data_IF_064695995020
#
_entry.id   IF_064695995020
#
_cell.length_a   1.000
_cell.length_b   1.000
_cell.length_c   1.000
_cell.angle_alpha   90.00
_cell.angle_beta   90.00
_cell.angle_gamma   90.00
#
_symmetry.space_group_name_H-M   'P 1'
#
loop_
_entity.id
_entity.type
_entity.pdbx_description
1 polymer ?
#
# COMPACT_ATOMS: atom_id res chain seq x y z
N UNK A 1 17.99 5.87 -14.14
CA UNK A 1 16.79 6.66 -13.25
C UNK A 1 18.05 8.42 -12.90
N UNK A 2 17.00 9.46 -13.02
CA UNK A 2 17.59 10.60 -12.47
C UNK A 2 17.39 11.04 -11.45
N UNK A 3 18.60 11.97 -10.91
CA UNK A 3 18.51 12.46 -9.49
C UNK A 3 16.97 12.71 -8.67
N UNK A 4 16.63 13.75 -9.60
CA UNK A 4 15.19 14.04 -9.44
C UNK A 4 14.27 13.01 -8.63
N UNK A 5 14.05 12.11 -9.84
CA UNK A 5 12.96 10.50 -9.36
C UNK A 5 13.79 10.05 -8.46
N UNK A 6 15.20 9.96 -8.08
CA UNK A 6 15.68 8.79 -7.09
C UNK A 6 15.72 10.00 -5.34
N UNK A 7 15.43 10.60 -5.88
CA UNK A 7 14.99 11.53 -3.92
C UNK A 7 13.47 11.61 -3.75
N UNK A 8 12.62 11.98 -5.05
CA UNK A 8 11.56 11.10 -5.11
C UNK A 8 10.48 9.90 -4.33
N UNK A 9 12.02 8.84 -4.73
CA UNK A 9 11.23 7.93 -4.64
C UNK A 9 11.82 7.41 -2.64
N UNK A 10 12.92 8.14 -2.73
CA UNK A 10 13.75 8.28 -0.76
C UNK A 10 12.74 9.25 -0.08
N UNK A 11 12.04 10.43 -0.60
CA UNK A 11 11.45 10.97 0.11
C UNK A 11 9.51 10.52 0.49
N UNK A 12 9.58 9.56 -0.39
CA UNK A 12 8.34 8.38 -0.69
C UNK A 12 8.60 7.51 0.17
N UNK A 13 9.46 7.02 0.65
CA UNK A 13 10.16 5.91 1.42
C UNK A 13 10.00 6.03 3.15
N UNK A 14 10.83 7.71 2.92
CA UNK A 14 10.34 8.25 4.26
C UNK A 14 9.01 9.07 4.51
N UNK A 15 8.57 9.09 4.30
CA UNK A 15 7.15 9.51 4.13
C UNK A 15 6.98 8.59 4.72
N UNK A 16 6.56 7.48 4.13
CA UNK A 16 5.86 6.03 4.35
C UNK A 16 6.26 5.35 5.36
N UNK A 17 7.20 5.61 6.15
CA UNK A 17 7.90 5.01 7.35
C UNK A 17 7.76 5.66 7.93
N UNK A 18 7.58 7.17 7.99
CA UNK A 18 7.08 8.55 9.15
C UNK A 18 5.19 8.03 9.41
N UNK A 19 4.61 8.21 9.01
CA UNK A 19 3.23 7.76 8.79
C UNK A 19 2.86 6.81 9.66
N UNK A 20 3.58 5.43 9.32
CA UNK A 20 3.48 4.13 9.83
C UNK A 20 4.15 4.20 11.68
N UNK A 21 4.90 5.08 11.72
CA UNK A 21 5.66 5.26 12.95
C UNK A 21 4.57 6.31 13.56
N UNK A 22 3.69 7.46 13.51
CA UNK A 22 2.93 8.06 14.00
C UNK A 22 1.60 7.36 14.29
N UNK A 23 1.30 6.23 13.40
CA UNK A 23 0.20 5.49 13.67
C UNK A 23 0.48 4.53 14.75
N UNK A 24 1.88 3.82 14.81
CA UNK A 24 1.89 3.32 15.76
C UNK A 24 2.29 3.57 17.39
N UNK A 25 2.60 5.22 17.82
CA UNK A 25 2.81 5.90 18.59
C UNK A 25 1.88 6.37 18.99
N UNK A 26 0.94 6.45 18.23
CA UNK A 26 -0.77 7.20 18.65
C UNK A 26 -1.06 6.04 19.81
N UNK A 27 -2.20 7.29 20.62
CA UNK A 27 -3.07 6.63 21.36
C UNK A 27 -4.55 5.41 21.06
N UNK A 28 -5.04 5.96 19.69
CA UNK A 28 -5.94 5.30 18.83
C UNK A 28 -5.59 5.00 17.52
N UNK A 29 -5.26 3.97 16.97
CA UNK A 29 -4.88 3.50 15.82
C UNK A 29 -5.97 3.45 14.74
N UNK A 30 -7.37 3.32 15.34
CA UNK A 30 -8.07 3.39 14.62
C UNK A 30 -8.23 4.94 14.24
N UNK A 31 -8.64 5.83 15.31
CA UNK A 31 -8.62 7.18 14.89
C UNK A 31 -8.09 8.24 14.03
N UNK A 32 -6.34 7.34 14.24
CA UNK A 32 -5.19 7.79 13.76
C UNK A 32 -5.68 7.61 11.94
N UNK A 33 -5.54 6.70 11.69
CA UNK A 33 -6.16 5.79 10.39
C UNK A 33 -7.84 7.24 9.66
N UNK A 34 -8.53 7.08 10.76
CA UNK A 34 -9.60 7.64 10.30
C UNK A 34 -9.27 9.18 9.76
N UNK A 35 -8.56 10.09 10.49
CA UNK A 35 -8.08 11.33 10.37
C UNK A 35 -7.12 11.71 9.60
N UNK A 36 -6.00 10.30 8.95
CA UNK A 36 -5.37 10.52 7.98
C UNK A 36 -6.15 10.62 6.26
N UNK A 37 -7.54 9.58 6.76
CA UNK A 37 -7.81 9.03 5.35
C UNK A 37 -8.94 10.73 4.59
N UNK A 38 -9.65 11.27 6.30
CA UNK A 38 -10.39 12.54 6.35
C UNK A 38 -9.30 13.11 5.41
N UNK A 39 -8.25 13.51 5.57
CA UNK A 39 -7.03 14.50 5.73
C UNK A 39 -6.64 14.22 4.01
N UNK A 40 -6.81 13.36 3.64
CA UNK A 40 -6.35 12.91 2.12
C UNK A 40 -7.45 12.93 0.92
N UNK A 41 -8.77 13.62 1.54
CA UNK A 41 -9.74 14.50 0.82
C UNK A 41 -9.31 15.93 0.37
N UNK A 42 -9.28 16.67 1.04
CA UNK A 42 -9.05 17.79 0.37
C UNK A 42 -7.88 18.11 0.04
N UNK A 43 -6.79 17.05 0.26
CA UNK A 43 -5.53 17.06 -0.38
C UNK A 43 -5.97 16.74 -1.80
N UNK A 44 -6.31 15.67 -1.86
CA UNK A 44 -7.02 14.89 -3.10
C UNK A 44 -7.55 16.09 -3.86
N UNK A 45 -8.74 16.66 -3.87
CA UNK A 45 -9.29 17.66 -4.40
C UNK A 45 -8.30 18.77 -4.41
N UNK A 46 -7.55 19.54 -3.78
CA UNK A 46 -6.65 20.29 -4.11
C UNK A 46 -6.05 19.69 -5.49
N UNK A 47 -5.15 18.93 -5.48
CA UNK A 47 -4.14 18.38 -6.44
C UNK A 47 -5.45 18.62 -7.59
N UNK A 48 -6.39 17.83 -7.69
CA UNK A 48 -7.26 17.76 -9.06
C UNK A 48 -7.90 19.61 -9.36
N UNK A 49 -7.61 20.42 -9.01
CA UNK A 49 -7.66 21.92 -9.49
C UNK A 49 -6.81 22.40 -9.92
N UNK A 50 -5.49 21.57 -9.85
CA UNK A 50 -4.29 21.69 -10.58
C UNK A 50 -3.73 20.94 -12.18
N UNK A 51 -4.65 19.57 -11.54
CA UNK A 51 -4.04 19.18 -13.17
C UNK A 51 -5.19 18.44 -14.06
N UNK A 52 -4.71 18.14 -15.13
CA UNK A 52 -6.30 17.41 -15.96
C UNK A 52 -6.75 16.63 -15.82
N UNK A 53 -7.88 16.92 -16.40
CA UNK A 53 -8.80 15.49 -16.01
C UNK A 53 -8.69 13.90 -16.39
N UNK A 54 -9.15 13.27 -15.44
CA UNK A 54 -8.42 11.47 -15.71
C UNK A 54 -9.17 11.12 -17.09
N UNK A 55 -8.88 10.36 -18.00
CA UNK A 55 -9.56 9.39 -18.65
C UNK A 55 -10.48 8.84 -18.45
N UNK A 56 -11.89 8.58 -18.55
CA UNK A 56 -13.40 8.07 -17.94
C UNK A 56 -12.52 7.15 -18.10
N UNK A 57 -12.35 6.12 -18.70
CA UNK A 57 -11.85 4.60 -19.04
C UNK A 57 -10.83 4.60 -17.21
N UNK A 58 -10.22 4.97 -16.41
CA UNK A 58 -9.84 5.27 -15.25
C UNK A 58 -10.56 5.71 -14.37
N UNK A 59 -12.12 5.88 -14.46
CA UNK A 59 -12.63 6.24 -13.49
C UNK A 59 -13.22 4.66 -12.45
N UNK A 60 -13.52 3.68 -13.59
CA UNK A 60 -13.34 2.58 -12.82
C UNK A 60 -12.32 1.52 -11.42
N UNK A 61 -11.56 2.47 -12.15
CA UNK A 61 -10.07 2.02 -11.90
C UNK A 61 -9.80 2.66 -10.13
N UNK A 62 -10.25 3.88 -10.08
CA UNK A 62 -10.12 4.54 -8.85
C UNK A 62 -11.19 4.29 -8.20
N UNK A 63 -12.46 3.56 -8.45
CA UNK A 63 -13.09 3.27 -7.63
C UNK A 63 -13.00 1.51 -6.78
N UNK A 64 -12.23 1.05 -7.59
CA UNK A 64 -11.77 -0.35 -7.79
C UNK A 64 -10.64 0.01 -6.15
N UNK A 65 -9.91 1.14 -6.54
CA UNK A 65 -8.65 1.54 -5.41
C UNK A 65 -9.33 1.61 -4.20
N UNK A 66 -9.87 3.09 -4.11
CA UNK A 66 -10.61 3.22 -3.18
C UNK A 66 -11.18 2.54 -2.17
N UNK A 67 -12.11 0.81 -2.72
CA UNK A 67 -12.24 -0.17 -2.28
C UNK A 67 -11.39 -1.20 -1.47
N UNK A 68 -10.25 -1.26 -2.30
CA UNK A 68 -9.38 -2.19 -1.70
C UNK A 68 -7.89 -1.41 -0.96
N UNK A 69 -8.02 -0.17 -0.79
CA UNK A 69 -7.72 0.66 -0.61
C UNK A 69 -8.02 0.66 1.03
N UNK A 70 -9.72 0.83 1.47
CA UNK A 70 -10.56 0.45 2.51
C UNK A 70 -10.34 -0.80 3.36
N UNK A 71 -10.23 -1.82 2.14
CA UNK A 71 -10.02 -2.87 2.83
C UNK A 71 -8.53 -3.05 3.67
N UNK A 72 -7.24 -2.51 3.03
CA UNK A 72 -6.15 -2.46 3.36
C UNK A 72 -6.39 -1.97 4.49
N UNK A 73 -6.60 -0.87 4.54
CA UNK A 73 -6.57 0.22 6.08
C UNK A 73 -8.22 -0.63 7.42
N UNK A 74 -8.71 -1.35 6.49
CA UNK A 74 -9.71 -2.18 7.87
C UNK A 74 -8.64 -3.69 8.49
N UNK A 75 -8.16 -4.00 7.61
CA UNK A 75 -7.61 -5.33 7.82
C UNK A 75 -6.04 -4.63 8.92
N UNK A 76 -5.65 -3.73 8.40
CA UNK A 76 -4.08 -3.67 8.88
C UNK A 76 -5.04 -3.20 10.12
N UNK A 77 -5.67 -2.21 10.25
CA UNK A 77 -5.94 -1.51 11.79
C UNK A 77 -6.15 -2.82 12.66
N UNK A 78 -7.42 -3.43 12.00
CA UNK A 78 -7.78 -4.91 12.81
C UNK A 78 -6.66 -5.68 13.58
N UNK A 79 -5.92 -5.72 12.58
CA UNK A 79 -4.39 -6.54 13.24
C UNK A 79 -3.54 -5.87 13.95
N UNK A 80 -2.94 -4.27 14.22
CA UNK A 80 -2.56 -3.40 14.57
C UNK A 80 -3.23 -3.72 16.25
N UNK A 81 -4.66 -3.25 16.16
CA UNK A 81 -5.34 -3.40 17.42
C UNK A 81 -5.23 -4.33 18.73
N UNK A 82 -5.09 -5.50 17.86
CA UNK A 82 -5.49 -7.03 18.77
C UNK A 82 -4.14 -7.51 18.83
N UNK A 83 -3.01 -7.38 17.71
CA UNK A 83 -1.81 -8.25 17.17
C UNK A 83 -0.26 -7.44 18.02
N UNK A 84 0.46 -8.10 18.10
CA UNK A 84 1.84 -7.44 18.40
C UNK A 84 2.28 -6.96 17.04
N UNK A 85 2.68 -5.51 17.02
CA UNK A 85 3.29 -4.83 15.89
C UNK A 85 4.17 -5.01 15.20
N UNK A 86 5.02 -5.72 16.53
CA UNK A 86 6.77 -6.13 16.09
C UNK A 86 6.63 -7.48 14.71
N UNK A 87 5.09 -8.11 14.90
CA UNK A 87 4.97 -9.55 14.10
C UNK A 87 3.79 -9.89 13.24
N UNK A 88 2.85 -8.96 13.56
CA UNK A 88 2.10 -8.75 12.52
C UNK A 88 2.63 -7.79 11.59
N UNK A 89 3.72 -6.58 11.33
CA UNK A 89 4.28 -5.81 10.64
C UNK A 89 5.02 -6.12 9.18
N UNK A 90 5.68 -7.71 9.31
CA UNK A 90 6.19 -8.30 8.51
C UNK A 90 5.39 -8.83 8.00
N UNK A 91 4.53 -9.49 8.32
CA UNK A 91 3.59 -10.35 7.62
C UNK A 91 2.89 -9.56 6.34
N UNK A 92 2.26 -8.27 7.31
CA UNK A 92 1.01 -7.68 5.93
C UNK A 92 1.82 -6.76 5.60
N UNK A 93 3.40 -6.46 5.89
CA UNK A 93 4.02 -5.69 4.63
C UNK A 93 4.91 -6.25 3.79
N UNK A 94 5.37 -7.60 4.12
CA UNK A 94 6.55 -8.28 3.73
C UNK A 94 5.99 -8.99 2.61
N UNK A 95 4.68 -9.47 2.74
CA UNK A 95 4.00 -10.43 1.61
C UNK A 95 3.60 -9.61 0.66
N UNK A 96 2.94 -8.79 0.76
CA UNK A 96 2.93 -8.08 -0.68
C UNK A 96 3.60 -7.42 -1.49
N UNK A 97 4.63 -7.14 -1.51
CA UNK A 97 5.83 -6.91 -2.47
C UNK A 97 6.01 -8.32 -3.08
N UNK A 98 5.98 -9.39 -2.50
CA UNK A 98 6.36 -10.66 -3.06
C UNK A 98 4.78 -11.01 -3.69
N UNK A 99 3.56 -10.77 -3.25
CA UNK A 99 2.49 -11.23 -4.28
C UNK A 99 2.98 -10.40 -5.86
N UNK A 100 2.91 -8.91 -5.19
CA UNK A 100 3.19 -8.19 -6.34
C UNK A 100 4.45 -8.56 -8.04
N UNK A 101 5.27 -9.23 -7.00
CA UNK A 101 6.25 -9.30 -7.84
C UNK A 101 6.04 -10.85 -8.54
N UNK A 102 5.37 -11.52 -7.48
CA UNK A 102 5.04 -13.18 -8.39
C UNK A 102 3.78 -12.94 -9.60
N UNK A 103 3.12 -12.11 -8.89
CA UNK A 103 2.06 -11.39 -10.35
C UNK A 103 2.49 -10.36 -11.24
N UNK A 104 3.31 -9.68 -11.11
CA UNK A 104 3.98 -9.11 -12.43
C UNK A 104 4.81 -10.17 -13.24
N UNK A 105 5.70 -11.02 -12.09
CA UNK A 105 6.41 -12.10 -13.34
C UNK A 105 5.44 -13.14 -14.33
N UNK A 106 4.12 -13.14 -13.67
CA UNK A 106 3.64 -14.30 -14.40
C UNK A 106 2.42 -13.73 -15.41
N UNK A 107 1.76 -12.41 -15.18
CA UNK A 107 0.98 -11.55 -15.86
C UNK A 107 1.05 -10.29 -16.44
N UNK A 108 2.33 -10.00 -15.92
CA UNK A 108 2.70 -8.32 -16.59
C UNK A 108 3.28 -9.24 -17.49
N UNK A 109 3.60 -8.41 -18.76
CA UNK A 109 3.99 -8.48 -19.72
C UNK A 109 5.75 -7.71 -19.71
N UNK A 110 5.88 -7.01 -18.86
CA UNK A 110 7.21 -6.38 -18.74
C UNK A 110 8.02 -7.76 -18.18
N UNK A 111 9.15 -7.57 -19.35
CA UNK A 111 10.34 -8.65 -19.39
C UNK A 111 11.32 -8.12 -18.03
N UNK A 112 11.48 -8.87 -16.95
CA UNK A 112 11.81 -8.90 -15.40
C UNK A 112 13.45 -9.25 -15.96
N UNK A 113 14.28 -8.83 -16.00
CA UNK A 113 15.58 -8.69 -15.86
C UNK A 113 16.42 -9.88 -14.80
N UNK A 114 17.43 -10.89 -15.25
CA UNK A 114 18.24 -11.59 -14.55
C UNK A 114 18.69 -11.01 -12.83
N UNK A 115 18.65 -9.29 -13.05
CA UNK A 115 19.49 -8.64 -12.11
C UNK A 115 17.77 -7.95 -11.23
N UNK A 116 16.90 -7.84 -11.50
CA UNK A 116 15.31 -7.49 -10.60
C UNK A 116 15.25 -9.11 -10.34
N UNK A 117 15.23 -10.18 -10.92
CA UNK A 117 15.35 -11.57 -9.38
C UNK A 117 15.89 -11.83 -8.42
N UNK A 118 17.26 -11.36 -9.08
CA UNK A 118 18.24 -11.45 -7.60
C UNK A 118 17.76 -10.28 -6.84
N UNK A 119 17.38 -8.90 -6.92
CA UNK A 119 16.55 -8.16 -5.90
C UNK A 119 15.76 -8.61 -5.51
N UNK A 120 14.87 -9.25 -6.52
CA UNK A 120 13.53 -9.96 -5.37
C UNK A 120 13.72 -10.91 -4.61
N UNK A 121 15.04 -12.01 -4.71
CA UNK A 121 15.28 -12.63 -3.75
C UNK A 121 15.76 -12.01 -2.93
N UNK A 122 17.06 -10.85 -2.55
CA UNK A 122 17.86 -10.39 -1.48
C UNK A 122 16.08 -9.68 -0.56
N UNK A 123 14.89 -8.85 -1.83
CA UNK A 123 14.23 -8.41 -0.74
C UNK A 123 13.26 -9.16 0.10
N UNK A 124 13.04 -10.63 -0.83
CA UNK A 124 11.97 -11.81 0.07
C UNK A 124 13.02 -12.37 0.99
N UNK A 125 14.35 -12.81 0.98
CA UNK A 125 15.42 -13.09 2.18
C UNK A 125 15.01 -11.76 3.67
N UNK A 126 15.29 -10.78 3.27
CA UNK A 126 15.23 -10.05 4.36
C UNK A 126 13.70 -9.81 4.94
N UNK A 127 12.74 -9.63 4.27
CA UNK A 127 10.95 -10.09 5.00
C UNK A 127 11.39 -11.54 5.21
N UNK A 128 11.52 -12.44 5.00
CA UNK A 128 12.16 -13.88 6.17
C UNK A 128 12.97 -13.66 6.52
N UNK A 129 13.60 -13.16 7.26
CA UNK A 129 14.44 -12.70 8.48
C UNK A 129 13.92 -12.11 9.28
N UNK A 130 13.26 -11.13 9.04
CA UNK A 130 11.97 -10.43 9.82
C UNK A 130 11.05 -10.63 10.22
N UNK A 131 10.82 -11.74 9.61
CA UNK A 131 9.22 -13.25 9.64
C UNK A 131 9.54 -13.66 10.35
N UNK A 132 11.29 -14.44 11.11
CA UNK A 132 11.34 -15.19 12.04
C UNK A 132 11.02 -15.18 13.48
N UNK A 133 10.81 -13.96 14.02
CA UNK A 133 10.78 -13.57 14.82
C UNK A 133 8.86 -13.92 15.87
N UNK A 134 8.44 -14.35 14.24
CA UNK A 134 6.80 -14.41 14.52
C UNK A 134 6.21 -15.99 14.59
N UNK A 135 7.12 -16.43 14.23
CA UNK A 135 7.31 -17.97 14.59
C UNK A 135 7.43 -18.81 15.90
N UNK A 136 8.07 -18.49 16.68
CA UNK A 136 8.84 -18.69 17.47
C UNK A 136 7.93 -18.73 18.49
N UNK A 137 7.00 -17.61 19.13
CA UNK A 137 5.93 -17.69 19.81
C UNK A 137 4.97 -18.81 19.91
N UNK A 138 4.01 -18.77 20.43
CA UNK A 138 2.97 -19.97 20.83
C UNK A 138 1.88 -18.57 20.54
N UNK A 139 1.41 -17.70 19.86
CA UNK A 139 0.65 -16.82 19.75
C UNK A 139 -0.78 -16.94 18.26
N UNK A 140 -2.04 -16.53 18.68
CA UNK A 140 -3.11 -16.75 18.27
C UNK A 140 -2.92 -16.76 17.28
N UNK A 141 -2.82 -18.03 15.87
CA UNK A 141 -3.22 -17.75 14.68
C UNK A 141 -4.20 -17.06 14.33
N UNK A 142 -5.34 -16.60 14.96
CA UNK A 142 -6.32 -15.59 14.61
C UNK A 142 -6.21 -15.05 14.01
N UNK A 143 -5.05 -14.09 14.08
CA UNK A 143 -5.24 -13.11 13.59
C UNK A 143 -3.59 -13.00 12.08
N UNK A 144 -3.43 -14.16 12.01
CA UNK A 144 -2.77 -14.33 10.77
C UNK A 144 -3.30 -13.83 9.51
N UNK A 145 -5.24 -15.02 8.97
CA UNK A 145 -6.09 -14.41 8.36
C UNK A 145 -6.09 -13.11 7.94
N UNK A 146 -5.73 -11.83 9.20
CA UNK A 146 -6.03 -10.44 8.85
C UNK A 146 -4.45 -10.00 8.37
N UNK A 147 -3.80 -10.32 9.30
CA UNK A 147 -2.12 -9.98 8.30
C UNK A 147 -2.22 -9.97 6.74
N UNK A 148 -2.61 -11.45 6.27
CA UNK A 148 -2.60 -12.32 4.69
C UNK A 148 -3.31 -10.96 4.10
N UNK A 149 -4.89 -10.93 4.86
CA UNK A 149 -5.81 -10.22 3.95
C UNK A 149 -5.55 -8.90 3.78
N UNK A 150 -5.21 -8.21 4.82
CA UNK A 150 -3.72 -6.56 4.79
C UNK A 150 -2.74 -6.24 3.65
N UNK A 151 -2.16 -7.84 3.39
CA UNK A 151 -1.24 -8.14 2.42
C UNK A 151 -1.57 -8.13 0.98
N UNK A 152 -2.68 -8.86 0.91
CA UNK A 152 -3.61 -9.03 -0.22
C UNK A 152 -4.57 -8.03 -0.58
N UNK A 153 -4.37 -7.18 -0.07
CA UNK A 153 -5.04 -6.24 -0.24
C UNK A 153 -4.21 -5.04 -0.69
N UNK A 154 -3.06 -5.15 -0.07
CA UNK A 154 -2.04 -4.00 -0.52
C UNK A 154 -1.20 -4.45 -1.63
N UNK A 155 -1.48 -6.09 -2.10
CA UNK A 155 -1.17 -5.95 -3.36
C UNK A 155 -1.95 -5.95 -4.55
N UNK A 156 -3.22 -6.07 -3.99
CA UNK A 156 -4.48 -6.00 -5.19
C UNK A 156 -4.07 -3.71 -5.59
N UNK A 157 -4.60 -3.30 -4.49
CA UNK A 157 -4.35 -1.85 -4.77
C UNK A 157 -3.13 -1.20 -5.49
N UNK A 158 -2.06 -2.12 -5.04
CA UNK A 158 -0.52 -1.66 -5.75
C UNK A 158 -1.28 -1.86 -7.39
N UNK A 159 -1.13 -2.86 -7.75
CA UNK A 159 -1.36 -3.60 -8.91
C UNK A 159 -2.87 -2.41 -9.93
N UNK A 160 -4.00 -2.48 -8.97
CA UNK A 160 -4.97 -1.18 -9.59
C UNK A 160 -4.59 -0.21 -10.43
N UNK A 161 -3.86 0.59 -8.68
CA UNK A 161 -3.00 1.82 -9.24
C UNK A 161 -1.93 1.72 -10.17
N UNK A 162 -1.11 0.68 -10.11
CA UNK A 162 -0.07 0.87 -11.32
C UNK A 162 -1.00 0.85 -12.97
N UNK A 163 -2.05 0.38 -12.57
CA UNK A 163 -2.62 0.01 -14.30
C UNK A 163 -3.66 1.27 -14.31
N UNK A 164 -3.95 2.04 -13.23
CA UNK A 164 -5.31 3.29 -13.78
C UNK A 164 -4.21 4.17 -13.79
N UNK A 165 -3.33 4.15 -13.00
CA UNK A 165 -2.26 5.41 -13.47
C UNK A 165 -1.83 5.25 -14.79
N UNK A 166 -1.56 4.38 -15.84
CA UNK A 166 -1.26 4.43 -16.86
C UNK A 166 -2.20 4.31 -17.80
N UNK A 167 -3.71 4.08 -17.52
CA UNK A 167 -4.67 4.28 -18.68
C UNK A 167 -5.43 5.61 -18.46
N UNK A 168 -5.03 6.36 -16.94
CA UNK A 168 -5.57 7.81 -16.63
C UNK A 168 -5.05 8.73 -17.63
N UNK A 169 -4.18 8.48 -18.21
CA UNK A 169 -3.68 9.92 -18.89
C UNK A 169 -2.50 11.15 -17.96
N UNK A 170 -3.14 11.39 -17.22
CA UNK A 170 -2.28 11.76 -15.89
C UNK A 170 -2.90 11.16 -14.78
N UNK A 171 -1.34 10.66 -14.47
CA UNK A 171 -1.29 10.01 -13.15
C UNK A 171 -1.07 11.21 -11.77
N UNK A 172 -1.07 11.94 -11.66
CA UNK A 172 -1.32 12.89 -10.60
C UNK A 172 -2.33 13.41 -9.90
N UNK A 173 -3.43 13.36 -11.60
CA UNK A 173 -4.77 13.16 -10.99
C UNK A 173 -5.30 11.91 -10.77
N UNK A 174 -5.13 10.82 -11.04
CA UNK A 174 -5.52 9.70 -10.74
C UNK A 174 -5.18 9.37 -8.98
N UNK A 175 -4.17 9.96 -8.69
CA UNK A 175 -4.02 9.43 -7.52
C UNK A 175 -4.67 10.55 -6.52
N UNK A 176 -4.95 11.59 -6.78
CA UNK A 176 -5.80 12.55 -6.50
C UNK A 176 -7.21 12.34 -6.23
N UNK A 177 -7.31 11.32 -7.72
CA UNK A 177 -9.05 10.87 -7.31
C UNK A 177 -9.35 9.59 -6.21
N UNK A 178 -8.17 8.91 -6.44
CA UNK A 178 -8.02 7.62 -5.51
C UNK A 178 -8.02 8.37 -3.52
N UNK A 179 -7.91 9.47 -3.45
CA UNK A 179 -7.20 10.12 -2.75
C UNK A 179 -8.84 10.44 -1.86
N UNK A 180 -9.77 10.56 -3.03
CA UNK A 180 -11.17 11.43 -2.67
C UNK A 180 -11.54 9.96 -2.43
N UNK A 181 -11.52 9.31 -3.05
CA UNK A 181 -12.35 7.57 -3.28
C UNK A 181 -12.49 7.59 -2.21
N UNK A 182 -11.06 6.91 -1.59
CA UNK A 182 -10.35 5.73 -0.44
C UNK A 182 -10.93 7.11 0.84
N UNK A 183 -10.98 8.22 0.68
CA UNK A 183 -11.37 9.25 1.97
C UNK A 183 -12.42 9.02 1.92
N UNK A 184 -13.16 9.04 1.13
CA UNK A 184 -14.69 9.17 1.44
C UNK A 184 -15.76 7.99 1.62
N UNK A 185 -14.47 6.75 1.17
CA UNK A 185 -15.22 5.21 1.34
C UNK A 185 -15.16 4.67 3.22
N UNK A 186 -13.76 5.43 3.50
CA UNK A 186 -13.62 4.97 4.62
C UNK A 186 -13.80 6.05 6.37
N UNK A 187 -14.34 6.80 5.43
CA UNK A 187 -15.47 7.89 6.69
C UNK A 187 -16.89 7.55 6.59
#
# INVERSE_FOLDING_TARGET
MSLGIFLAVLGAAFLHALWNALIKLGTSKVGGMVILSIVEVPIGLTVVMFTDAIDRAAVPWVLAAGCTHFAYKFFLTYAYDRGDLSRVYPIARGAAPMIVALFGAAFLADAVTHQEYIAIAVLAAGILLMARGVFTSGEDRKLLPFAIGSACATATYTLIDGMGARVSGSPAAYVAWVFVADGTIFT
#
